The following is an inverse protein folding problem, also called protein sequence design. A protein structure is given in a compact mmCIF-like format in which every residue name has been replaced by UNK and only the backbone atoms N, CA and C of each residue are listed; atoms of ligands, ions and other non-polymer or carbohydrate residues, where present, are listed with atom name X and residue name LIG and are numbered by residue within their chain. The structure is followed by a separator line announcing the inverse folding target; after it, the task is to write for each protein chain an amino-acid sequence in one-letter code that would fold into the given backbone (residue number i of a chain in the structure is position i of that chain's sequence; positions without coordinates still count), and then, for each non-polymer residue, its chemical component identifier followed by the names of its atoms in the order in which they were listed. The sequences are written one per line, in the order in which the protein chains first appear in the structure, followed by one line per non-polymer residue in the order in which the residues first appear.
data_IF_999658333416
#
_entry.id   IF_999658333416
#
_cell.length_a   1.000
_cell.length_b   1.000
_cell.length_c   1.000
_cell.angle_alpha   90.00
_cell.angle_beta   90.00
_cell.angle_gamma   90.00
#
_symmetry.space_group_name_H-M   'P 1'
#
loop_
_entity.id
_entity.type
_entity.pdbx_description
1 polymer ?
#
# COMPACT_ATOMS: atom_id res chain seq x y z
N UNK A 1 -0.33 -12.04 2.33
CA UNK A 1 0.50 -10.97 3.33
C UNK A 1 -0.71 -10.34 3.94
N UNK A 2 -0.71 -10.30 5.23
CA UNK A 2 -1.91 -9.91 5.93
C UNK A 2 -1.43 -7.93 6.05
N UNK A 3 -2.13 -7.33 4.67
CA UNK A 3 -2.27 -5.78 5.02
C UNK A 3 -3.48 -5.61 5.35
N UNK A 4 -3.79 -4.14 6.33
CA UNK A 4 -4.47 -3.69 6.86
C UNK A 4 -4.67 -2.31 6.63
N UNK A 5 -6.23 -1.51 5.76
CA UNK A 5 -6.06 -0.15 5.72
C UNK A 5 -5.77 0.46 7.13
N UNK A 6 -4.84 1.51 7.03
CA UNK A 6 -4.23 2.40 7.40
C UNK A 6 -2.60 1.76 7.71
N UNK A 7 -2.29 0.46 7.45
CA UNK A 7 -0.87 -0.22 7.01
C UNK A 7 -0.10 1.09 6.00
N UNK A 8 1.08 1.37 6.82
CA UNK A 8 2.03 2.04 5.82
C UNK A 8 2.78 1.08 5.23
N UNK A 9 2.86 1.46 3.76
CA UNK A 9 3.61 0.39 3.05
C UNK A 9 4.14 1.21 2.24
N UNK A 10 4.98 0.01 1.21
CA UNK A 10 6.22 0.71 0.43
C UNK A 10 6.15 0.25 -0.69
N UNK A 11 5.86 1.24 -2.06
CA UNK A 11 5.78 0.43 -3.29
C UNK A 11 7.29 1.07 -3.99
N UNK A 12 8.21 -0.13 -4.68
CA UNK A 12 9.71 0.70 -4.80
C UNK A 12 9.67 1.54 -4.39
N UNK A 13 10.15 2.63 -4.52
CA UNK A 13 10.59 3.70 -3.85
C UNK A 13 9.56 4.78 -3.69
N UNK A 14 8.32 4.85 -3.29
CA UNK A 14 7.15 5.48 -2.76
C UNK A 14 6.44 5.07 -1.39
N UNK A 15 6.18 5.87 -0.87
CA UNK A 15 5.87 5.39 0.77
C UNK A 15 4.42 5.62 0.67
N UNK A 16 3.30 5.06 1.08
CA UNK A 16 2.08 5.53 0.98
C UNK A 16 1.31 4.34 2.19
N UNK A 17 -0.25 4.96 2.20
CA UNK A 17 -0.94 4.22 2.94
C UNK A 17 -1.82 3.57 2.66
N UNK A 18 -2.26 2.01 2.79
CA UNK A 18 -3.24 1.22 2.64
C UNK A 18 -4.64 2.17 2.83
N UNK A 19 -5.49 2.23 1.85
CA UNK A 19 -6.92 2.67 2.17
C UNK A 19 -8.26 1.95 1.56
N UNK A 20 -7.75 0.73 1.25
CA UNK A 20 -8.45 -0.58 1.16
C UNK A 20 -7.97 -1.89 0.67
N UNK A 21 -8.59 -2.48 0.93
CA UNK A 21 -7.73 -3.98 0.67
C UNK A 21 -8.62 -4.95 0.02
N UNK A 22 -8.64 -5.31 -1.36
CA UNK A 22 -9.38 -6.12 -2.01
C UNK A 22 -8.99 -7.78 -1.80
N UNK A 23 -9.51 -8.54 -2.47
CA UNK A 23 -9.21 -10.13 -2.50
C UNK A 23 -7.48 -10.19 -3.65
N UNK A 24 -7.02 -9.45 -4.22
CA UNK A 24 -6.18 -9.48 -5.35
C UNK A 24 -5.52 -8.37 -5.62
N UNK A 25 -5.97 -6.94 -4.97
CA UNK A 25 -5.41 -5.53 -5.48
C UNK A 25 -5.46 -4.98 -4.09
N UNK A 26 -4.64 -3.87 -3.55
CA UNK A 26 -4.42 -2.96 -2.73
C UNK A 26 -4.51 -1.33 -3.16
N UNK A 27 -5.17 -0.63 -2.45
CA UNK A 27 -5.35 0.50 -2.87
C UNK A 27 -4.21 1.67 -1.96
N UNK A 28 -3.72 2.42 -2.29
CA UNK A 28 -2.27 2.97 -1.72
C UNK A 28 -2.40 4.77 -1.95
N UNK A 29 -2.03 5.58 -0.80
CA UNK A 29 -1.86 6.67 -1.30
C UNK A 29 -1.07 7.17 -0.62
N UNK A 30 0.24 7.50 -2.25
CA UNK A 30 1.62 8.15 -1.65
C UNK A 30 1.23 9.46 -1.37
N UNK A 31 2.65 9.94 -0.81
CA UNK A 31 3.03 11.25 -0.27
C UNK A 31 2.65 11.91 -1.54
N UNK A 32 2.69 11.45 -2.59
CA UNK A 32 2.42 12.60 -4.22
C UNK A 32 1.04 13.31 -4.23
N UNK A 33 0.30 12.16 -3.45
CA UNK A 33 -1.72 12.73 -3.25
C UNK A 33 -2.60 12.07 -4.33
N UNK A 34 -1.55 11.06 -5.26
CA UNK A 34 -2.44 10.07 -5.64
C UNK A 34 -2.85 8.99 -5.41
N UNK A 35 -3.73 8.33 -6.57
CA UNK A 35 -4.10 6.80 -6.01
C UNK A 35 -3.87 6.30 -6.54
N UNK A 36 -3.21 4.90 -5.91
CA UNK A 36 -2.62 3.71 -6.73
C UNK A 36 -3.05 2.20 -6.38
N UNK A 37 -3.22 1.55 -7.09
CA UNK A 37 -3.68 0.25 -6.98
C UNK A 37 -2.43 -0.63 -7.31
N UNK A 38 -1.82 -1.22 -6.60
CA UNK A 38 -0.89 -2.26 -6.81
C UNK A 38 -0.95 -3.88 -5.82
N UNK A 39 -0.28 -4.89 -6.91
CA UNK A 39 -0.78 -6.19 -6.19
C UNK A 39 0.02 -6.24 -4.43
N UNK A 40 -0.56 -7.36 -4.33
CA UNK A 40 -0.05 -6.88 -2.57
C UNK A 40 1.86 -7.43 -2.18
N UNK A 41 1.92 -8.49 -3.54
CA UNK A 41 3.41 -8.88 -3.23
C UNK A 41 4.80 -8.03 -3.86
N UNK A 42 4.03 -6.86 -3.95
CA UNK A 42 5.15 -5.40 -4.40
C UNK A 42 4.75 -4.56 -3.51
N UNK A 43 3.92 -4.90 -2.43
CA UNK A 43 4.15 -4.23 -1.16
C UNK A 43 5.07 -4.70 -0.17
N UNK A 44 5.76 -3.85 0.36
CA UNK A 44 6.73 -4.28 1.55
C UNK A 44 5.96 -3.51 2.74
N UNK A 45 5.70 -3.82 3.87
CA UNK A 45 5.43 -3.58 5.28
C UNK A 45 6.69 -2.43 5.63
N UNK A 46 6.82 -0.91 6.17
CA UNK A 46 7.35 -0.50 6.45
C UNK A 46 7.30 -0.62 7.95
N UNK A 47 7.89 -1.32 8.85
CA UNK A 47 8.05 -1.85 10.21
C UNK A 47 8.51 -0.29 10.88
N UNK A 48 7.98 0.29 11.71
CA UNK A 48 8.35 1.41 12.60
C UNK A 48 8.75 1.09 14.05
#
# INVERSE_FOLDING_TARGET
MNFQIGDRVRDGMHVGIVTDVGTVLVQVKPDDGGLRVVCPWELMKVLG
#
